data_IF_733087860043
#
_entry.id   IF_733087860043
#
_cell.length_a   1.000
_cell.length_b   1.000
_cell.length_c   1.000
_cell.angle_alpha   90.00
_cell.angle_beta   90.00
_cell.angle_gamma   90.00
#
_symmetry.space_group_name_H-M   'P 1'
#
loop_
_entity.id
_entity.type
_entity.pdbx_description
1 polymer ?
#
# COMPACT_ATOMS: atom_id res chain seq x y z
N UNK A 1 -29.17 43.44 -13.33
CA UNK A 1 -29.10 41.69 -13.79
C UNK A 1 -30.30 41.21 -14.33
N UNK A 2 -30.50 40.73 -15.76
CA UNK A 2 -31.97 40.06 -16.31
C UNK A 2 -31.59 38.61 -15.66
N UNK A 3 -33.05 38.26 -15.47
CA UNK A 3 -32.81 36.64 -15.16
C UNK A 3 -32.31 35.72 -16.54
N UNK A 4 -32.47 35.76 -17.21
CA UNK A 4 -31.74 35.33 -18.50
C UNK A 4 -30.54 35.16 -18.51
N UNK A 5 -29.34 36.58 -17.73
CA UNK A 5 -28.05 36.71 -17.36
C UNK A 5 -27.91 36.13 -16.05
N UNK A 6 -28.07 35.53 -15.09
CA UNK A 6 -28.61 34.84 -14.09
C UNK A 6 -28.28 33.24 -14.23
N UNK A 7 -29.13 33.24 -15.30
CA UNK A 7 -29.46 31.89 -15.75
C UNK A 7 -28.12 31.23 -16.17
N UNK A 8 -27.20 32.09 -17.23
CA UNK A 8 -26.33 31.78 -17.98
C UNK A 8 -24.96 31.69 -17.32
N UNK A 9 -25.19 32.62 -16.27
CA UNK A 9 -23.92 32.68 -15.26
C UNK A 9 -24.26 31.25 -14.44
N UNK A 10 -25.09 30.73 -14.18
CA UNK A 10 -25.29 29.73 -13.11
C UNK A 10 -24.94 28.39 -14.30
N UNK A 11 -25.06 28.26 -15.55
CA UNK A 11 -24.99 27.18 -16.37
C UNK A 11 -23.17 26.96 -16.06
N UNK A 12 -22.84 28.58 -16.92
CA UNK A 12 -21.20 28.54 -16.93
C UNK A 12 -20.68 27.98 -15.31
N UNK A 13 -21.27 28.80 -14.45
CA UNK A 13 -20.87 27.79 -13.20
C UNK A 13 -20.68 26.54 -12.60
N UNK A 14 -21.87 25.90 -13.51
CA UNK A 14 -22.08 24.29 -13.07
C UNK A 14 -21.28 23.46 -14.37
N UNK A 15 -20.91 24.09 -15.40
CA UNK A 15 -19.77 23.76 -16.81
C UNK A 15 -18.74 23.66 -15.18
N UNK A 16 -18.01 25.02 -14.74
CA UNK A 16 -17.08 24.55 -14.56
C UNK A 16 -17.25 23.77 -13.31
N UNK A 17 -17.75 23.63 -12.21
CA UNK A 17 -18.11 22.32 -11.33
C UNK A 17 -17.76 21.34 -11.76
N UNK A 18 -18.74 20.84 -12.93
CA UNK A 18 -18.70 19.17 -13.44
C UNK A 18 -17.02 19.17 -14.03
N UNK A 19 -16.37 20.44 -14.63
CA UNK A 19 -14.98 19.85 -14.97
C UNK A 19 -13.88 19.57 -13.87
N UNK A 20 -14.24 20.51 -12.99
CA UNK A 20 -13.42 20.03 -11.66
C UNK A 20 -13.87 18.58 -10.87
N UNK A 21 -15.14 18.01 -10.87
CA UNK A 21 -15.30 16.95 -10.22
C UNK A 21 -14.90 16.09 -11.09
N UNK A 22 -14.72 15.89 -12.70
CA UNK A 22 -13.95 14.78 -13.40
C UNK A 22 -12.67 14.85 -12.98
N UNK A 23 -11.77 16.18 -12.90
CA UNK A 23 -10.67 16.28 -12.19
C UNK A 23 -9.92 15.20 -10.88
N UNK A 24 -10.88 15.83 -10.19
CA UNK A 24 -11.26 15.25 -8.93
C UNK A 24 -11.24 13.75 -8.99
N UNK A 25 -12.11 12.97 -9.99
CA UNK A 25 -12.76 11.54 -10.11
C UNK A 25 -11.56 10.90 -10.62
N UNK A 26 -10.64 11.78 -11.59
CA UNK A 26 -9.46 11.18 -12.36
C UNK A 26 -8.24 10.83 -11.06
N UNK A 27 -8.05 12.08 -10.52
CA UNK A 27 -7.52 12.23 -9.31
C UNK A 27 -7.12 11.02 -8.69
N UNK A 28 -8.86 10.31 -7.84
CA UNK A 28 -9.11 9.45 -6.85
C UNK A 28 -8.97 8.29 -7.21
N UNK A 29 -8.89 8.01 -8.56
CA UNK A 29 -8.60 7.04 -9.50
C UNK A 29 -7.32 6.39 -9.29
N UNK A 30 -6.44 7.13 -9.27
CA UNK A 30 -4.79 7.39 -9.44
C UNK A 30 -4.63 6.85 -8.28
N UNK A 31 -5.10 7.78 -6.94
CA UNK A 31 -4.70 7.51 -5.45
C UNK A 31 -5.66 5.94 -5.66
N UNK A 32 -6.07 5.39 -6.38
CA UNK A 32 -6.58 4.06 -5.68
C UNK A 32 -5.32 3.10 -6.28
N UNK A 33 -5.23 3.45 -7.80
CA UNK A 33 -4.47 2.54 -8.44
C UNK A 33 -3.48 2.21 -7.19
N UNK A 34 -2.61 3.21 -6.92
CA UNK A 34 -1.51 3.39 -5.90
C UNK A 34 -1.66 2.55 -4.50
N UNK A 35 -2.75 2.97 -3.90
CA UNK A 35 -3.03 2.25 -3.03
C UNK A 35 -2.84 0.46 -3.17
N UNK A 36 -3.53 0.44 -4.35
CA UNK A 36 -3.63 -1.06 -4.43
C UNK A 36 -2.16 -1.81 -4.78
N UNK A 37 -1.12 -1.12 -5.57
CA UNK A 37 -0.04 -1.30 -5.29
C UNK A 37 0.62 -1.68 -3.73
N UNK A 38 0.75 -0.34 -3.13
CA UNK A 38 0.97 0.17 -2.06
C UNK A 38 0.71 -1.74 -0.94
N UNK A 39 -0.60 -2.01 -1.13
CA UNK A 39 -1.29 -3.60 -0.56
C UNK A 39 -0.10 -4.05 -0.77
N UNK A 40 -0.24 -4.45 -2.33
CA UNK A 40 0.52 -5.72 -2.83
C UNK A 40 1.71 -5.52 -2.45
N UNK A 41 2.77 -4.82 -2.55
CA UNK A 41 3.51 -4.13 -1.59
C UNK A 41 3.60 -4.97 -0.23
N UNK A 42 3.05 -4.42 0.59
CA UNK A 42 2.76 -4.80 2.42
C UNK A 42 2.74 -6.36 2.11
N UNK A 43 1.41 -7.29 0.95
CA UNK A 43 1.59 -8.67 1.17
C UNK A 43 2.94 -9.12 1.06
N UNK A 44 3.56 -8.58 -0.08
CA UNK A 44 4.66 -9.61 -0.56
C UNK A 44 5.90 -8.93 0.63
N UNK A 45 6.00 -8.07 1.42
CA UNK A 45 6.74 -7.49 2.37
C UNK A 45 6.44 -8.83 4.01
N UNK A 46 5.32 -8.82 3.95
CA UNK A 46 4.64 -9.95 5.32
C UNK A 46 5.25 -11.56 4.41
N UNK A 47 5.24 -11.68 3.38
CA UNK A 47 5.63 -13.21 3.12
C UNK A 47 7.08 -13.24 3.22
N UNK A 48 8.09 -11.89 3.42
CA UNK A 48 9.44 -11.87 3.30
C UNK A 48 10.07 -11.36 4.56
N UNK A 49 9.06 -11.03 5.70
CA UNK A 49 9.22 -11.23 6.86
C UNK A 49 9.25 -12.74 7.01
N UNK A 50 8.17 -13.48 7.12
CA UNK A 50 7.36 -14.94 7.36
C UNK A 50 8.74 -15.69 7.15
N UNK A 51 9.26 -15.86 6.09
CA UNK A 51 10.22 -16.34 5.34
C UNK A 51 11.63 -16.36 6.30
N UNK A 52 11.88 -15.10 6.38
CA UNK A 52 12.98 -14.78 7.10
C UNK A 52 12.42 -15.00 8.73
N UNK A 53 11.54 -15.27 9.54
CA UNK A 53 11.30 -15.67 10.88
C UNK A 53 12.00 -17.22 10.37
N UNK A 54 10.81 -17.82 9.49
CA UNK A 54 11.33 -19.15 9.82
C UNK A 54 12.80 -19.82 9.43
N UNK A 55 13.54 -19.08 8.75
CA UNK A 55 15.52 -19.00 8.30
C UNK A 55 15.97 -18.51 9.75
N UNK A 56 16.09 -17.45 10.96
CA UNK A 56 16.44 -17.36 11.74
C UNK A 56 15.88 -18.37 12.78
N UNK A 57 14.80 -19.47 12.45
CA UNK A 57 14.18 -20.10 13.65
C UNK A 57 15.15 -21.18 13.34
N UNK A 58 15.42 -21.62 12.21
CA UNK A 58 15.83 -22.68 12.20
C UNK A 58 17.45 -22.53 11.97
N UNK A 59 18.29 -21.09 12.01
CA UNK A 59 19.29 -21.31 12.08
C UNK A 59 19.78 -21.45 13.93
N UNK A 60 19.04 -20.81 14.28
CA UNK A 60 18.88 -20.40 16.06
C UNK A 60 18.72 -22.02 16.40
N UNK A 61 18.47 -23.03 15.58
CA UNK A 61 17.72 -24.95 16.52
C UNK A 61 18.95 -25.41 15.24
N UNK A 62 19.66 -24.98 14.46
CA UNK A 62 21.35 -25.33 14.33
C UNK A 62 22.02 -24.80 15.01
N UNK A 63 22.13 -23.64 15.58
CA UNK A 63 23.14 -23.47 16.35
C UNK A 63 22.91 -24.14 18.06
N UNK A 64 21.74 -23.91 18.60
CA UNK A 64 21.74 -25.07 19.39
C UNK A 64 22.00 -26.24 19.57
N UNK A 65 22.16 -26.91 18.28
CA UNK A 65 22.36 -28.54 18.26
C UNK A 65 23.50 -28.69 17.46
N UNK A 66 24.24 -27.46 17.19
CA UNK A 66 25.88 -27.67 16.79
C UNK A 66 26.31 -27.26 18.50
N UNK A 67 25.79 -26.70 19.49
CA UNK A 67 26.25 -26.04 21.09
C UNK A 67 26.40 -27.48 21.39
N UNK A 68 25.34 -28.31 21.41
CA UNK A 68 25.06 -29.71 22.36
C UNK A 68 26.17 -30.43 21.86
N UNK A 69 26.42 -30.60 20.17
CA UNK A 69 27.87 -31.50 19.95
C UNK A 69 28.66 -31.43 20.25
N UNK A 70 28.99 -30.16 20.45
CA UNK A 70 30.30 -29.54 20.90
C UNK A 70 30.70 -30.42 22.25
N UNK A 71 29.40 -29.72 23.28
CA UNK A 71 29.44 -30.07 24.96
C UNK A 71 30.22 -31.82 24.82
N UNK A 72 28.84 -32.40 23.78
CA UNK A 72 29.34 -33.95 23.98
C UNK A 72 30.56 -34.52 23.92
N UNK A 73 31.58 -33.45 22.98
CA UNK A 73 32.93 -34.11 22.16
C UNK A 73 33.69 -33.85 23.26
N UNK A 74 33.61 -32.64 24.04
CA UNK A 74 34.51 -32.21 25.33
C UNK A 74 33.74 -32.92 26.46
N UNK A 75 32.91 -33.89 26.34
CA UNK A 75 32.42 -34.87 27.70
C UNK A 75 33.72 -36.26 27.47
#
# INVERSE_FOLDING_TARGET
MTNRELLETIVIKLESIDQRLGRVEQRLDKVEQRLDRVEQRLDSLEQRFDSLEQRVSNLESGQIAMEQRLTNLES
#
